data_IF_960043436599
#
_entry.id   IF_960043436599
#
_cell.length_a   1.000
_cell.length_b   1.000
_cell.length_c   1.000
_cell.angle_alpha   90.00
_cell.angle_beta   90.00
_cell.angle_gamma   90.00
#
_symmetry.space_group_name_H-M   'P 1'
#
loop_
_entity.id
_entity.type
_entity.pdbx_description
1 polymer ?
#
# COMPACT_ATOMS: atom_id res chain seq x y z
N UNK A 1 -82.62 10.74 3.11
CA UNK A 1 -81.55 10.41 2.15
C UNK A 1 -80.41 10.37 2.89
N UNK A 2 -79.91 9.49 2.52
CA UNK A 2 -78.52 9.14 3.04
C UNK A 2 -76.98 9.97 2.52
N UNK A 3 -76.60 10.52 2.82
CA UNK A 3 -75.35 11.35 1.97
C UNK A 3 -74.21 10.51 1.88
N UNK A 4 -73.45 10.59 1.19
CA UNK A 4 -72.02 9.69 1.29
C UNK A 4 -71.16 10.68 1.10
N UNK A 5 -70.07 10.72 2.22
CA UNK A 5 -69.02 11.83 2.82
C UNK A 5 -67.52 11.58 1.80
N UNK A 6 -67.88 10.09 1.38
CA UNK A 6 -66.62 9.75 0.04
C UNK A 6 -66.78 8.36 0.01
N UNK A 7 -65.39 8.29 -1.12
CA UNK A 7 -65.58 6.98 -1.77
C UNK A 7 -64.18 6.60 -2.00
N UNK A 8 -63.82 5.51 -1.48
CA UNK A 8 -62.21 5.37 -1.81
C UNK A 8 -62.38 3.67 -2.12
N UNK A 9 -61.65 3.63 -3.70
CA UNK A 9 -61.05 2.85 -4.54
C UNK A 9 -60.02 1.54 -3.18
N UNK A 10 -60.63 0.44 -3.21
CA UNK A 10 -59.86 -0.75 -2.06
C UNK A 10 -59.28 -1.29 -3.46
N UNK A 11 -57.82 -1.68 -3.87
CA UNK A 11 -57.32 -3.02 -4.44
C UNK A 11 -56.91 -4.07 -4.28
N UNK A 12 -57.69 -4.33 -2.97
CA UNK A 12 -57.56 -5.46 -2.51
C UNK A 12 -58.86 -6.30 -2.62
N UNK A 13 -59.96 -5.48 -2.80
CA UNK A 13 -61.32 -6.21 -3.00
C UNK A 13 -61.75 -5.30 -4.46
N UNK A 14 -60.90 -5.01 -5.25
CA UNK A 14 -61.14 -4.76 -6.49
C UNK A 14 -62.34 -3.48 -7.00
N UNK A 15 -63.00 -3.18 -6.11
CA UNK A 15 -64.36 -2.70 -5.57
C UNK A 15 -63.97 -1.18 -5.11
N UNK A 16 -65.45 -0.03 -5.30
CA UNK A 16 -65.08 0.91 -4.62
C UNK A 16 -66.28 0.88 -3.27
N UNK A 17 -65.55 1.04 -2.44
CA UNK A 17 -66.04 1.34 -0.63
C UNK A 17 -66.57 2.18 -0.30
N UNK A 18 -68.00 2.48 0.38
CA UNK A 18 -68.83 3.72 1.26
C UNK A 18 -67.78 3.57 2.54
N UNK A 19 -67.41 4.36 3.47
CA UNK A 19 -67.09 3.96 4.74
C UNK A 19 -68.35 5.32 4.90
N UNK A 20 -69.52 5.09 6.31
CA UNK A 20 -70.04 6.19 6.64
C UNK A 20 -69.92 5.91 8.38
N UNK A 21 -69.62 6.97 9.24
CA UNK A 21 -69.21 7.02 10.33
C UNK A 21 -70.04 7.13 11.30
N UNK A 22 -70.93 6.34 11.14
CA UNK A 22 -72.34 6.33 11.98
C UNK A 22 -72.89 4.42 12.34
N UNK A 23 -71.63 3.70 13.06
CA UNK A 23 -71.97 2.43 13.50
C UNK A 23 -72.44 2.61 14.83
N UNK A 24 -73.14 2.44 15.42
CA UNK A 24 -73.57 2.27 16.91
C UNK A 24 -73.90 0.81 17.46
N UNK A 25 -72.98 0.21 17.76
CA UNK A 25 -73.72 -1.41 18.10
C UNK A 25 -74.33 -1.27 19.57
N UNK A 26 -75.47 -2.03 19.22
CA UNK A 26 -76.16 -2.63 20.11
C UNK A 26 -76.72 -3.93 20.22
N UNK A 27 -76.33 -4.53 21.17
CA UNK A 27 -76.43 -6.22 21.39
C UNK A 27 -76.40 -6.26 22.92
N UNK A 28 -77.83 -6.58 23.48
CA UNK A 28 -78.21 -7.12 24.76
C UNK A 28 -78.24 -8.18 24.93
N UNK A 29 -77.20 -9.01 25.71
CA UNK A 29 -77.56 -10.62 26.47
C UNK A 29 -77.09 -10.90 27.79
N UNK A 30 -77.98 -11.17 28.68
CA UNK A 30 -78.06 -11.33 29.81
C UNK A 30 -77.11 -12.16 30.53
N UNK A 31 -76.25 -11.85 32.17
CA UNK A 31 -76.20 -12.34 33.56
C UNK A 31 -75.96 -13.73 33.64
N UNK A 32 -74.82 -14.04 34.41
CA UNK A 32 -74.56 -15.13 35.28
C UNK A 32 -73.96 -14.29 36.69
N UNK A 33 -74.22 -14.11 37.61
CA UNK A 33 -73.67 -13.75 39.08
C UNK A 33 -72.26 -14.57 39.46
N UNK A 34 -71.26 -14.69 40.52
CA UNK A 34 -71.27 -14.09 41.98
C UNK A 34 -69.59 -13.74 42.29
N UNK A 35 -69.12 -13.03 42.58
CA UNK A 35 -68.26 -12.57 43.56
C UNK A 35 -67.44 -13.63 44.23
N UNK A 36 -66.12 -13.20 44.67
CA UNK A 36 -65.24 -12.91 45.92
C UNK A 36 -63.65 -12.71 45.74
N UNK A 37 -63.58 -11.86 46.90
CA UNK A 37 -62.32 -11.10 47.08
C UNK A 37 -61.43 -11.79 47.21
N UNK A 38 -59.86 -10.89 46.70
CA UNK A 38 -58.42 -11.39 47.17
C UNK A 38 -57.60 -10.99 46.48
N UNK A 39 -56.76 -9.48 45.92
CA UNK A 39 -55.93 -9.05 47.00
C UNK A 39 -54.25 -10.10 46.03
N UNK A 40 -53.02 -9.18 45.52
CA UNK A 40 -51.71 -9.39 45.88
C UNK A 40 -51.71 -9.76 44.22
N UNK A 41 -50.97 -8.73 43.48
CA UNK A 41 -49.41 -9.01 43.52
C UNK A 41 -49.24 -7.50 42.35
N UNK A 42 -48.94 -6.76 43.08
CA UNK A 42 -48.09 -5.69 42.31
C UNK A 42 -46.42 -5.90 42.20
N UNK A 43 -46.01 -6.30 41.27
CA UNK A 43 -44.46 -6.52 40.83
C UNK A 43 -44.26 -6.81 39.54
N UNK A 44 -44.52 -6.02 38.58
CA UNK A 44 -43.92 -5.99 37.52
C UNK A 44 -43.14 -4.59 36.70
N UNK A 45 -42.52 -4.16 37.56
CA UNK A 45 -41.52 -3.18 37.49
C UNK A 45 -40.56 -4.34 36.46
N UNK A 46 -40.69 -4.33 35.43
CA UNK A 46 -39.51 -4.29 34.07
C UNK A 46 -39.35 -3.08 33.90
N UNK A 47 -37.57 -3.22 34.81
CA UNK A 47 -36.72 -2.54 34.68
C UNK A 47 -35.95 -2.98 32.94
N UNK A 48 -36.46 -2.23 32.36
CA UNK A 48 -35.90 -2.78 30.64
C UNK A 48 -34.84 -1.37 30.69
N UNK A 49 -33.63 -1.35 30.98
CA UNK A 49 -33.07 -0.05 30.74
C UNK A 49 -33.18 0.02 29.65
N UNK A 50 -33.52 1.37 29.48
CA UNK A 50 -33.82 2.52 28.31
C UNK A 50 -32.18 2.58 28.21
N UNK A 51 -31.18 1.67 27.21
CA UNK A 51 -30.12 1.95 27.11
C UNK A 51 -30.82 2.30 25.36
N UNK A 52 -31.35 3.01 24.93
CA UNK A 52 -31.47 3.67 23.18
C UNK A 52 -30.18 4.20 22.77
N UNK A 53 -29.23 3.23 23.10
CA UNK A 53 -28.00 3.73 21.49
C UNK A 53 -28.47 2.71 20.38
N UNK A 54 -28.35 3.59 19.31
CA UNK A 54 -28.99 2.81 18.34
C UNK A 54 -28.08 1.83 18.01
N UNK A 55 -27.97 0.57 17.76
CA UNK A 55 -27.67 -0.27 17.27
C UNK A 55 -27.15 -0.22 15.99
N UNK A 56 -25.16 0.29 16.39
CA UNK A 56 -24.68 0.30 15.23
C UNK A 56 -24.65 -0.27 14.55
N UNK A 57 -24.39 -2.13 14.82
CA UNK A 57 -23.81 -3.19 14.42
C UNK A 57 -25.17 -4.21 14.13
N UNK A 58 -26.37 -4.17 13.57
CA UNK A 58 -27.71 -4.34 13.74
C UNK A 58 -27.90 -5.78 12.50
N UNK A 59 -27.25 -6.62 12.57
CA UNK A 59 -27.47 -8.33 11.90
C UNK A 59 -27.99 -9.43 13.00
N UNK A 60 -28.18 -10.21 11.72
CA UNK A 60 -28.85 -11.64 12.75
C UNK A 60 -28.08 -12.53 12.73
N UNK A 61 -27.17 -12.39 13.85
CA UNK A 61 -25.88 -13.46 13.83
C UNK A 61 -26.18 -14.50 14.28
N UNK A 62 -25.35 -16.09 13.56
CA UNK A 62 -25.94 -16.86 14.15
C UNK A 62 -25.16 -16.95 15.40
N UNK A 63 -25.57 -18.71 16.57
CA UNK A 63 -25.63 -18.66 17.75
C UNK A 63 -23.51 -18.98 18.03
N UNK A 64 -22.84 -18.09 18.55
CA UNK A 64 -21.86 -18.28 18.98
C UNK A 64 -20.99 -17.46 17.65
N UNK A 65 -21.42 -16.80 16.59
CA UNK A 65 -20.99 -16.24 15.82
C UNK A 65 -21.18 -14.34 16.02
N UNK A 66 -21.34 -13.86 16.87
CA UNK A 66 -21.65 -12.72 17.58
C UNK A 66 -20.11 -11.83 17.55
N UNK A 67 -20.03 -10.95 16.94
CA UNK A 67 -19.20 -9.83 17.39
C UNK A 67 -18.40 -9.92 18.56
N UNK A 68 -17.39 -9.60 19.15
CA UNK A 68 -16.83 -9.90 20.17
C UNK A 68 -15.88 -8.82 20.24
N UNK A 69 -16.29 -7.87 21.36
CA UNK A 69 -15.04 -6.56 21.29
C UNK A 69 -14.54 -6.21 22.96
N UNK A 70 -13.87 -6.35 23.54
CA UNK A 70 -13.53 -5.28 24.51
C UNK A 70 -14.32 -4.20 25.02
N UNK A 71 -13.79 -3.95 26.57
CA UNK A 71 -14.31 -2.82 26.63
C UNK A 71 -13.54 -1.75 26.46
N UNK A 72 -14.07 -0.67 25.28
CA UNK A 72 -13.25 0.47 24.84
C UNK A 72 -12.96 -0.13 23.03
N UNK A 73 -13.03 -1.03 22.84
CA UNK A 73 -13.08 -1.92 21.76
C UNK A 73 -14.39 -1.65 20.86
N UNK A 74 -14.37 -1.63 19.68
CA UNK A 74 -15.70 -1.96 18.86
C UNK A 74 -15.33 -3.51 18.07
N UNK A 75 -16.17 -3.66 17.76
CA UNK A 75 -16.59 -4.97 16.82
C UNK A 75 -17.85 -4.64 15.89
N UNK A 76 -17.98 -5.15 14.70
CA UNK A 76 -19.17 -5.22 13.80
C UNK A 76 -18.99 -5.98 12.54
N UNK A 77 -19.86 -6.93 12.81
CA UNK A 77 -19.82 -8.40 11.49
C UNK A 77 -19.84 -9.75 12.08
N UNK A 78 -20.04 -10.99 11.46
CA UNK A 78 -19.87 -12.20 12.10
C UNK A 78 -18.83 -12.59 12.01
N UNK A 79 -18.39 -13.06 13.44
CA UNK A 79 -17.15 -13.31 14.24
C UNK A 79 -15.94 -12.09 13.89
N UNK A 80 -16.70 -11.22 14.15
CA UNK A 80 -15.44 -10.02 13.85
C UNK A 80 -15.28 -9.66 15.82
N UNK A 81 -13.92 -9.58 15.92
CA UNK A 81 -12.97 -9.96 17.04
C UNK A 81 -11.98 -8.43 17.18
N UNK A 82 -12.39 -7.43 18.14
CA UNK A 82 -11.41 -6.42 18.87
C UNK A 82 -11.36 -6.88 20.30
N UNK A 83 -9.74 -7.93 20.23
CA UNK A 83 -9.70 -8.52 21.95
C UNK A 83 -8.69 -7.80 21.89
N UNK A 84 -8.15 -6.16 21.74
CA UNK A 84 -7.15 -5.44 22.45
C UNK A 84 -7.55 -4.09 23.00
N UNK A 85 -7.52 -3.63 23.96
CA UNK A 85 -7.72 -2.12 23.83
C UNK A 85 -7.65 -1.32 22.82
N UNK A 86 -8.78 -0.49 22.86
CA UNK A 86 -9.21 0.38 21.90
C UNK A 86 -8.77 -0.18 20.19
N UNK A 87 -9.28 -1.42 20.02
CA UNK A 87 -9.54 -1.99 19.09
C UNK A 87 -10.69 -1.72 18.24
N UNK A 88 -10.26 -1.68 17.24
CA UNK A 88 -11.38 -1.66 16.22
C UNK A 88 -11.91 -2.66 14.71
N UNK A 89 -12.85 -3.67 14.51
CA UNK A 89 -12.86 -4.25 13.90
C UNK A 89 -14.15 -4.74 13.04
N UNK A 90 -13.94 -4.18 11.87
CA UNK A 90 -15.17 -3.93 11.07
C UNK A 90 -15.69 -4.79 9.50
N UNK A 91 -16.18 -5.92 9.69
CA UNK A 91 -16.36 -7.00 8.93
C UNK A 91 -16.37 -8.42 9.16
N UNK A 92 -16.89 -9.30 8.23
CA UNK A 92 -17.17 -11.22 8.92
C UNK A 92 -15.93 -11.65 9.36
N UNK A 93 -15.38 -11.91 10.34
CA UNK A 93 -14.19 -12.78 10.01
C UNK A 93 -13.14 -12.04 10.27
N UNK A 94 -13.33 -10.50 10.84
CA UNK A 94 -12.41 -9.27 11.01
C UNK A 94 -11.72 -9.73 12.17
N UNK A 95 -10.37 -9.64 12.78
CA UNK A 95 -9.03 -9.61 13.49
C UNK A 95 -8.59 -8.16 14.11
N UNK A 96 -9.03 -7.33 15.09
CA UNK A 96 -8.12 -6.41 15.68
C UNK A 96 -7.63 -6.74 16.99
N UNK A 97 -6.43 -7.59 16.75
CA UNK A 97 -5.68 -8.18 18.57
C UNK A 97 -4.72 -7.21 19.10
N UNK A 98 -4.46 -6.25 17.78
CA UNK A 98 -3.40 -5.02 18.48
C UNK A 98 -4.15 -3.67 19.01
N UNK A 99 -3.67 -3.68 20.44
CA UNK A 99 -3.61 -2.25 21.07
C UNK A 99 -3.63 -1.21 20.20
N UNK A 100 -4.72 -0.31 20.31
CA UNK A 100 -5.57 0.73 19.32
C UNK A 100 -4.97 0.25 17.41
N UNK A 101 -4.92 -1.20 17.69
CA UNK A 101 -5.02 -1.44 15.90
C UNK A 101 -6.61 -1.58 15.26
N UNK A 102 -6.47 -1.55 13.93
CA UNK A 102 -8.01 -1.12 13.37
C UNK A 102 -7.85 -1.72 12.11
N UNK A 103 -8.99 -3.09 12.15
CA UNK A 103 -8.98 -3.93 10.78
C UNK A 103 -10.78 -3.81 10.61
N UNK A 104 -10.48 -3.28 9.22
CA UNK A 104 -11.85 -3.18 8.24
C UNK A 104 -11.85 -4.17 6.85
N UNK A 105 -12.79 -4.88 6.48
CA UNK A 105 -12.82 -5.87 5.52
C UNK A 105 -12.85 -7.53 5.95
N UNK A 106 -13.89 -7.95 5.29
CA UNK A 106 -14.01 -9.58 5.41
C UNK A 106 -12.56 -10.15 5.28
N UNK A 107 -12.26 -10.95 7.05
CA UNK A 107 -10.95 -11.56 6.60
C UNK A 107 -9.61 -10.65 7.45
N UNK A 108 -9.75 -9.40 7.00
CA UNK A 108 -8.89 -8.26 7.73
C UNK A 108 -8.33 -8.49 9.29
N UNK A 109 -6.76 -8.57 9.29
CA UNK A 109 -6.06 -8.75 10.35
C UNK A 109 -5.39 -7.82 10.37
N UNK A 110 -5.41 -6.93 11.58
CA UNK A 110 -4.36 -5.90 12.03
C UNK A 110 -3.89 -6.31 13.91
N UNK A 111 -2.65 -7.38 13.74
CA UNK A 111 -2.63 -8.11 14.87
C UNK A 111 -1.31 -7.31 15.88
N UNK A 112 -0.79 -6.21 15.45
CA UNK A 112 0.22 -5.60 15.97
C UNK A 112 0.03 -4.49 16.55
N UNK A 113 0.24 -3.44 17.85
CA UNK A 113 -0.21 -2.52 17.83
C UNK A 113 -0.16 -1.06 17.03
N UNK A 114 -0.65 -0.37 17.31
CA UNK A 114 -1.10 0.67 15.98
C UNK A 114 -1.10 0.12 14.68
N UNK A 115 -2.08 -1.42 14.60
CA UNK A 115 -1.61 -1.75 13.41
C UNK A 115 -3.18 -1.17 12.68
N UNK A 116 -2.78 -1.17 11.93
CA UNK A 116 -4.59 -0.69 10.73
C UNK A 116 -4.00 -1.48 9.36
N UNK A 117 -5.15 -2.32 9.09
CA UNK A 117 -5.36 -3.44 8.00
C UNK A 117 -6.85 -2.97 7.39
N UNK A 118 -7.15 -2.11 5.93
CA UNK A 118 -7.99 -2.26 5.14
C UNK A 118 -7.65 -3.22 4.37
N UNK A 119 -9.33 -3.46 4.17
CA UNK A 119 -8.84 -4.67 2.62
C UNK A 119 -9.43 -6.21 3.02
N UNK A 120 -10.21 -6.66 2.13
CA UNK A 120 -10.33 -8.11 2.40
C UNK A 120 -9.27 -8.94 2.57
N UNK A 121 -8.90 -9.85 3.37
CA UNK A 121 -7.81 -10.78 3.31
C UNK A 121 -6.65 -9.86 3.63
N UNK A 122 -6.81 -8.50 4.13
CA UNK A 122 -5.72 -7.60 4.02
C UNK A 122 -4.77 -8.22 5.68
N UNK A 123 -3.53 -7.99 5.73
CA UNK A 123 -2.91 -8.29 7.51
C UNK A 123 -1.81 -7.28 7.70
N UNK A 124 -1.89 -6.67 8.54
CA UNK A 124 -0.78 -5.79 9.08
C UNK A 124 -0.29 -6.16 10.41
N UNK A 125 0.72 -6.94 10.27
CA UNK A 125 1.36 -7.93 11.41
C UNK A 125 2.80 -7.33 12.17
N UNK A 126 3.16 -6.06 11.55
CA UNK A 126 3.92 -5.19 12.28
C UNK A 126 3.67 -3.66 12.96
N UNK A 127 4.12 -3.61 14.09
CA UNK A 127 3.85 -2.32 14.97
C UNK A 127 3.69 -1.08 14.00
N UNK A 128 2.52 -0.15 14.26
CA UNK A 128 2.35 1.05 13.63
C UNK A 128 2.61 0.80 12.04
N UNK A 129 2.40 -0.27 11.44
CA UNK A 129 2.21 -0.37 9.93
C UNK A 129 0.77 -0.57 9.47
N UNK A 130 0.43 0.15 8.13
CA UNK A 130 -0.89 0.22 7.71
C UNK A 130 -0.60 -1.39 6.40
N UNK A 131 -1.57 -1.85 6.30
CA UNK A 131 -2.03 -2.65 5.22
C UNK A 131 -3.04 -1.77 3.97
N UNK A 132 -2.85 -2.25 3.08
CA UNK A 132 -3.96 -1.06 2.14
C UNK A 132 -4.22 -1.85 1.25
N UNK A 133 -5.65 -2.29 0.91
CA UNK A 133 -5.79 -2.77 -0.50
C UNK A 133 -6.16 -4.82 0.28
N UNK A 134 -7.15 -4.81 -0.82
CA UNK A 134 -7.23 -6.16 -0.26
C UNK A 134 -5.98 -7.09 -0.69
N UNK A 135 -5.93 -8.31 0.34
CA UNK A 135 -4.83 -9.23 0.25
C UNK A 135 -3.28 -8.55 0.70
N UNK A 136 -3.54 -7.38 1.00
CA UNK A 136 -2.23 -6.25 1.31
C UNK A 136 -1.78 -6.73 2.28
N UNK A 137 -0.37 -7.07 2.55
CA UNK A 137 0.52 -7.84 4.02
C UNK A 137 1.22 -6.32 4.69
N UNK A 138 1.28 -6.08 5.50
CA UNK A 138 2.54 -4.86 6.05
C UNK A 138 3.32 -5.70 7.28
N UNK A 139 4.63 -6.17 6.66
CA UNK A 139 5.52 -6.93 7.75
C UNK A 139 6.26 -6.47 8.45
N UNK A 140 6.65 -4.82 8.03
CA UNK A 140 8.03 -4.23 8.75
C UNK A 140 7.01 -3.08 9.81
N UNK A 141 8.05 -2.47 10.98
CA UNK A 141 7.04 -1.34 11.44
C UNK A 141 7.50 -0.36 10.88
N UNK A 142 6.13 0.89 10.96
CA UNK A 142 6.33 2.08 10.63
C UNK A 142 6.13 1.98 9.15
N UNK A 143 6.03 0.87 8.64
CA UNK A 143 5.45 1.50 7.07
C UNK A 143 3.71 0.61 6.28
N UNK A 144 3.88 1.77 5.29
CA UNK A 144 2.26 1.48 4.54
C UNK A 144 2.85 0.45 3.07
N UNK A 145 1.91 -0.38 3.04
CA UNK A 145 2.20 -1.54 2.18
C UNK A 145 0.73 -1.41 1.44
N UNK A 146 0.99 -1.17 0.53
CA UNK A 146 0.00 -0.92 -0.70
C UNK A 146 -0.74 -2.45 -1.43
N UNK A 147 -0.08 -3.51 -1.22
CA UNK A 147 0.54 -4.65 -1.54
C UNK A 147 0.92 -6.15 -1.09
N UNK A 148 1.26 -6.82 -1.63
CA UNK A 148 2.27 -8.31 -1.14
C UNK A 148 3.21 -8.49 -2.25
N UNK A 149 4.16 -9.37 -1.99
CA UNK A 149 5.13 -10.02 -2.99
C UNK A 149 4.79 -10.47 -4.04
N UNK A 150 5.05 -9.71 -5.35
CA UNK A 150 4.18 -10.25 -6.82
C UNK A 150 2.74 -10.38 -6.68
N UNK A 151 2.20 -9.61 -6.07
CA UNK A 151 1.31 -8.34 -6.11
C UNK A 151 1.10 -7.19 -6.01
N UNK A 152 2.31 -6.50 -6.27
CA UNK A 152 2.41 -4.67 -6.11
C UNK A 152 1.41 -4.30 -7.04
N UNK A 153 0.79 -3.15 -6.06
CA UNK A 153 -0.21 -1.99 -6.93
C UNK A 153 0.63 -0.85 -6.89
N UNK A 154 0.49 -0.03 -8.28
CA UNK A 154 0.66 1.45 -8.65
C UNK A 154 -0.06 2.25 -7.82
N UNK A 155 0.75 3.17 -7.33
CA UNK A 155 0.09 4.51 -6.94
C UNK A 155 -0.24 5.67 -8.29
N UNK A 156 -1.61 6.21 -8.29
CA UNK A 156 -1.46 7.02 -9.22
C UNK A 156 -2.11 8.46 -9.21
N UNK A 157 -1.90 9.26 -9.84
CA UNK A 157 -2.15 10.66 -9.10
C UNK A 157 -1.35 11.31 -8.30
N UNK A 158 -0.20 10.85 -8.28
CA UNK A 158 0.99 11.71 -7.31
C UNK A 158 1.55 12.77 -7.96
N UNK A 159 0.97 14.17 -7.48
CA UNK A 159 1.70 15.44 -8.13
C UNK A 159 2.69 15.32 -7.34
N UNK A 160 4.02 16.37 -8.16
CA UNK A 160 5.35 16.45 -7.82
C UNK A 160 5.96 16.39 -6.41
N UNK A 161 6.75 16.05 -5.96
CA UNK A 161 7.58 16.11 -4.47
C UNK A 161 7.61 17.41 -4.62
N UNK A 162 7.85 18.16 -2.96
CA UNK A 162 8.50 19.67 -3.03
C UNK A 162 9.30 19.35 -1.82
N UNK A 163 8.96 19.00 -0.76
CA UNK A 163 9.86 18.32 0.41
C UNK A 163 10.37 17.13 0.59
N UNK A 164 11.73 17.43 1.70
CA UNK A 164 12.48 16.39 1.35
C UNK A 164 11.72 14.62 2.06
N UNK A 165 10.30 14.59 2.23
CA UNK A 165 9.96 13.62 2.36
C UNK A 165 8.51 13.49 1.83
N UNK A 166 8.80 14.00 0.60
CA UNK A 166 7.32 13.94 -0.30
C UNK A 166 7.58 12.30 -1.66
N UNK A 167 6.50 11.77 -1.82
CA UNK A 167 6.94 11.00 -2.64
C UNK A 167 7.38 11.70 -4.18
N UNK A 168 8.48 10.85 -4.62
CA UNK A 168 8.67 11.53 -6.30
C UNK A 168 8.04 10.42 -7.20
N UNK A 169 7.03 11.72 -7.98
CA UNK A 169 6.62 11.11 -9.17
C UNK A 169 7.32 10.63 -10.56
N UNK A 170 6.93 9.82 -11.84
CA UNK A 170 7.40 9.58 -13.18
C UNK A 170 8.30 11.13 -13.59
N UNK A 171 7.84 11.83 -13.57
CA UNK A 171 7.69 12.95 -14.22
C UNK A 171 9.10 13.44 -13.58
N UNK A 172 9.14 13.79 -12.50
CA UNK A 172 10.46 14.24 -11.84
C UNK A 172 11.27 13.20 -12.19
N UNK A 173 11.31 12.01 -12.22
CA UNK A 173 12.71 10.71 -12.31
C UNK A 173 13.03 11.09 -13.78
N UNK A 174 11.54 11.50 -14.80
CA UNK A 174 11.99 11.50 -16.15
C UNK A 174 13.21 12.94 -16.55
N UNK A 175 12.64 13.68 -15.82
CA UNK A 175 13.58 15.21 -15.65
C UNK A 175 14.95 14.87 -15.12
N UNK A 176 15.18 14.04 -14.20
CA UNK A 176 16.53 13.84 -13.76
C UNK A 176 17.12 12.79 -14.71
N UNK A 177 16.42 11.98 -15.53
CA UNK A 177 17.10 11.48 -16.43
C UNK A 177 18.00 11.74 -17.44
N UNK A 178 16.71 13.06 -17.89
CA UNK A 178 16.96 13.82 -19.25
C UNK A 178 18.41 14.73 -18.69
N UNK A 179 18.80 15.16 -17.66
CA UNK A 179 19.64 16.23 -17.22
C UNK A 179 20.89 15.00 -17.39
N UNK A 180 21.16 13.74 -17.00
CA UNK A 180 22.07 12.56 -16.39
C UNK A 180 22.55 12.76 -18.02
N UNK A 181 21.47 12.95 -18.80
CA UNK A 181 21.89 12.23 -20.33
C UNK A 181 22.76 13.57 -21.43
N UNK A 182 21.89 14.75 -20.59
CA UNK A 182 22.77 15.97 -20.88
C UNK A 182 23.87 16.12 -20.76
N UNK A 183 24.39 16.12 -19.63
CA UNK A 183 25.60 15.88 -18.76
C UNK A 183 26.62 14.97 -19.15
N UNK A 184 26.15 13.53 -19.38
CA UNK A 184 27.00 12.73 -20.50
C UNK A 184 27.30 13.13 -22.07
N UNK A 185 26.48 13.50 -22.56
CA UNK A 185 26.27 14.33 -23.85
C UNK A 185 27.72 15.15 -23.87
N UNK A 186 27.60 16.55 -22.66
CA UNK A 186 28.25 17.24 -22.67
C UNK A 186 29.57 16.72 -22.19
N UNK A 187 29.98 15.70 -21.16
CA UNK A 187 31.11 14.91 -21.03
C UNK A 187 31.73 14.62 -22.02
N UNK A 188 30.88 13.97 -22.89
CA UNK A 188 31.41 12.88 -24.11
C UNK A 188 31.75 14.30 -25.80
N UNK A 189 31.21 15.56 -25.77
CA UNK A 189 31.14 16.08 -26.65
C UNK A 189 32.37 15.83 -27.66
N UNK A 190 33.46 16.40 -27.67
CA UNK A 190 35.04 16.28 -27.74
C UNK A 190 35.66 15.48 -27.32
N UNK A 191 36.04 14.12 -26.65
CA UNK A 191 36.17 13.18 -26.06
C UNK A 191 35.39 12.20 -26.52
N UNK A 192 35.98 10.93 -27.83
CA UNK A 192 35.08 10.55 -28.39
C UNK A 192 36.41 9.05 -28.73
N UNK A 193 35.99 7.98 -28.19
CA UNK A 193 36.65 6.27 -27.86
C UNK A 193 35.90 5.47 -28.45
N UNK A 194 36.03 4.50 -29.09
CA UNK A 194 35.25 3.46 -30.15
C UNK A 194 36.01 2.02 -29.71
N UNK A 195 35.24 0.94 -29.71
CA UNK A 195 35.64 -0.16 -28.82
C UNK A 195 34.80 -1.12 -29.46
N UNK A 196 35.11 -2.27 -29.22
CA UNK A 196 33.88 -3.49 -29.04
C UNK A 196 32.30 -3.36 -27.68
N UNK A 197 32.38 -2.39 -27.15
CA UNK A 197 31.39 -2.20 -26.75
C UNK A 197 31.02 -3.54 -26.08
N UNK A 198 31.63 -4.69 -25.24
CA UNK A 198 31.22 -5.86 -24.37
C UNK A 198 32.34 -5.63 -23.53
N UNK A 199 33.02 -5.13 -23.40
CA UNK A 199 34.20 -5.35 -22.49
C UNK A 199 35.09 -5.86 -22.23
N UNK A 200 35.43 -6.23 -23.91
CA UNK A 200 36.40 -7.12 -23.96
C UNK A 200 37.85 -6.54 -24.47
N UNK A 201 37.62 -4.97 -24.43
CA UNK A 201 38.78 -4.24 -24.88
C UNK A 201 38.68 -2.97 -24.05
N UNK A 202 38.22 -2.80 -22.87
CA UNK A 202 38.37 -1.69 -22.13
C UNK A 202 39.66 -1.25 -21.85
N UNK A 203 40.10 0.26 -21.45
CA UNK A 203 41.12 0.46 -21.28
C UNK A 203 41.59 -0.11 -19.55
N UNK A 204 42.93 -0.46 -19.48
CA UNK A 204 42.74 -1.00 -18.43
C UNK A 204 44.39 0.19 -17.87
N UNK A 205 44.28 0.86 -16.64
CA UNK A 205 45.49 1.30 -15.90
C UNK A 205 45.39 0.30 -14.39
N UNK A 206 46.65 -0.14 -13.95
CA UNK A 206 47.11 -0.72 -13.50
C UNK A 206 48.16 -0.36 -12.22
N UNK A 207 49.40 0.85 -12.95
CA UNK A 207 49.90 1.02 -12.54
C UNK A 207 49.53 2.37 -11.55
N UNK A 208 49.68 2.91 -10.14
CA UNK A 208 49.61 3.90 -9.30
C UNK A 208 49.56 5.07 -10.35
N UNK A 209 48.94 5.76 -9.73
CA UNK A 209 48.67 7.40 -11.39
C UNK A 209 49.00 7.24 -12.70
N UNK A 210 48.34 5.64 -13.23
CA UNK A 210 48.51 5.25 -14.54
C UNK A 210 47.38 6.20 -15.38
N UNK A 211 47.60 6.57 -16.86
CA UNK A 211 46.52 6.73 -17.64
C UNK A 211 46.22 5.89 -18.92
N UNK A 212 45.32 5.31 -18.81
CA UNK A 212 44.97 4.70 -20.28
C UNK A 212 43.86 5.33 -20.64
N UNK A 213 43.92 5.41 -22.25
CA UNK A 213 42.81 6.12 -23.02
C UNK A 213 42.90 5.14 -24.47
N UNK A 214 41.56 4.96 -24.58
CA UNK A 214 41.30 3.91 -26.07
C UNK A 214 41.21 2.11 -26.17
N UNK A 215 40.63 1.87 -26.68
CA UNK A 215 40.48 0.73 -27.06
C UNK A 215 41.63 -0.60 -26.60
N UNK A 216 41.10 -1.36 -25.59
CA UNK A 216 42.50 -2.40 -25.48
C UNK A 216 43.49 -1.41 -24.92
N UNK A 217 43.92 -0.14 -24.43
CA UNK A 217 45.05 0.11 -24.17
C UNK A 217 45.56 0.14 -22.39
N UNK A 218 46.70 -0.08 -22.13
CA UNK A 218 47.31 -0.63 -21.03
C UNK A 218 48.51 -0.11 -20.03
N UNK A 219 48.47 0.56 -19.60
CA UNK A 219 49.21 1.22 -18.74
C UNK A 219 49.20 0.70 -17.36
N UNK A 220 50.51 -0.19 -17.53
CA UNK A 220 50.58 -1.04 -16.37
C UNK A 220 51.97 -0.51 -15.53
N UNK A 221 52.68 0.35 -15.91
CA UNK A 221 53.81 0.89 -15.12
C UNK A 221 53.00 2.03 -14.22
N UNK A 222 54.05 2.28 -12.59
CA UNK A 222 54.01 3.42 -12.44
C UNK A 222 54.08 4.90 -12.63
N UNK A 223 52.98 5.78 -12.75
CA UNK A 223 52.62 6.58 -13.81
C UNK A 223 52.86 6.98 -15.26
N UNK A 224 52.62 5.72 -15.42
CA UNK A 224 52.65 5.20 -16.71
C UNK A 224 51.38 6.14 -17.81
N UNK A 225 51.18 6.72 -19.02
CA UNK A 225 50.15 6.95 -19.68
C UNK A 225 50.27 6.04 -21.62
N UNK A 226 48.93 5.30 -21.39
CA UNK A 226 49.10 4.57 -22.82
C UNK A 226 48.07 5.07 -23.39
N UNK A 227 47.96 5.96 -24.39
CA UNK A 227 46.99 6.77 -25.09
C UNK A 227 46.84 6.14 -26.76
N UNK A 228 45.85 5.88 -27.01
CA UNK A 228 45.62 4.79 -28.45
C UNK A 228 44.96 3.62 -28.21
N UNK A 229 44.74 2.98 -29.39
CA UNK A 229 43.90 2.00 -29.37
C UNK A 229 45.06 0.55 -29.38
N UNK A 230 45.11 0.10 -28.35
CA UNK A 230 46.09 -0.96 -28.21
C UNK A 230 47.73 -0.54 -27.53
N UNK A 231 47.28 0.72 -27.40
CA UNK A 231 48.66 1.31 -26.39
C UNK A 231 48.61 0.54 -25.16
N UNK A 232 50.20 0.36 -25.11
CA UNK A 232 50.83 -0.63 -24.11
C UNK A 232 52.02 0.01 -23.20
N UNK A 233 52.17 0.60 -21.68
CA UNK A 233 52.96 1.47 -21.29
C UNK A 233 53.34 0.65 -19.86
N UNK A 234 54.31 -0.34 -19.91
CA UNK A 234 54.61 -1.29 -18.94
C UNK A 234 55.60 -0.89 -18.12
N UNK A 235 56.97 0.54 -18.60
CA UNK A 235 57.57 0.88 -17.74
C UNK A 235 57.46 1.73 -16.74
N UNK A 236 57.54 1.98 -15.85
CA UNK A 236 57.23 3.08 -14.52
C UNK A 236 57.77 4.58 -15.53
N UNK A 237 56.72 5.63 -15.15
CA UNK A 237 56.94 7.04 -15.71
C UNK A 237 56.42 6.76 -17.45
N UNK A 238 56.09 5.73 -18.15
CA UNK A 238 56.46 5.27 -19.51
C UNK A 238 55.21 6.16 -20.38
N UNK A 239 55.67 6.74 -21.82
CA UNK A 239 54.35 6.98 -22.20
C UNK A 239 54.52 6.14 -23.70
N UNK A 240 53.63 5.74 -23.85
CA UNK A 240 52.82 4.95 -25.19
C UNK A 240 52.14 5.81 -25.88
N UNK A 241 52.01 6.85 -26.97
CA UNK A 241 51.00 7.45 -27.76
C UNK A 241 50.74 6.87 -29.18
N UNK A 242 49.84 5.92 -29.52
CA UNK A 242 49.94 5.66 -30.70
C UNK A 242 49.01 4.34 -30.53
N UNK A 243 48.54 4.05 -31.93
CA UNK A 243 48.03 2.61 -32.04
C UNK A 243 49.04 1.67 -32.26
N UNK A 244 48.57 0.64 -31.48
CA UNK A 244 50.02 -0.48 -30.88
C UNK A 244 51.21 0.02 -30.13
N UNK A 245 51.71 0.99 -29.95
CA UNK A 245 52.56 1.43 -29.73
C UNK A 245 53.01 0.78 -28.35
N UNK A 246 54.20 0.43 -28.07
CA UNK A 246 54.74 -0.31 -26.14
C UNK A 246 56.02 0.94 -26.02
N UNK A 247 55.30 1.60 -24.82
CA UNK A 247 56.57 2.13 -23.90
C UNK A 247 56.93 0.96 -22.47
N UNK A 248 58.38 0.24 -23.09
CA UNK A 248 58.29 -0.67 -22.12
C UNK A 248 59.41 -0.36 -20.94
N UNK A 249 60.43 0.77 -21.41
CA UNK A 249 61.59 1.21 -20.59
C UNK A 249 60.96 2.10 -19.48
N UNK A 250 61.80 2.23 -18.19
CA UNK A 250 61.56 3.22 -17.48
C UNK A 250 61.48 4.80 -17.96
N UNK A 251 60.91 5.33 -17.49
CA UNK A 251 60.89 6.84 -18.17
C UNK A 251 60.74 6.74 -19.41
N UNK A 252 60.69 5.64 -20.36
CA UNK A 252 60.77 5.73 -21.89
C UNK A 252 59.28 6.71 -22.32
N UNK A 253 59.49 7.32 -23.80
CA UNK A 253 58.43 7.14 -24.37
C UNK A 253 58.29 6.87 -26.13
N UNK A 254 57.05 5.91 -26.52
CA UNK A 254 56.94 5.72 -27.82
C UNK A 254 55.89 6.58 -28.17
N UNK A 255 56.30 6.89 -29.65
CA UNK A 255 55.21 8.06 -30.36
C UNK A 255 54.74 7.28 -31.71
N UNK A 256 53.59 7.21 -31.88
CA UNK A 256 53.23 6.98 -33.84
C UNK A 256 53.15 5.48 -33.35
N UNK A 257 52.70 5.00 -34.50
CA UNK A 257 51.53 3.94 -34.86
C UNK A 257 52.70 2.29 -34.71
N UNK A 258 52.79 1.07 -33.49
CA UNK A 258 53.68 0.55 -33.35
C UNK A 258 54.91 0.81 -33.35
N UNK A 259 55.37 2.29 -32.77
CA UNK A 259 56.52 2.83 -31.85
C UNK A 259 56.53 1.68 -30.63
N UNK A 260 58.24 1.39 -30.47
CA UNK A 260 58.58 0.71 -29.40
C UNK A 260 59.75 1.65 -28.75
N UNK A 261 59.50 1.58 -27.34
CA UNK A 261 60.67 1.89 -26.44
C UNK A 261 61.14 0.92 -25.87
N UNK A 262 62.22 0.55 -25.32
CA UNK A 262 62.63 -0.58 -24.39
C UNK A 262 63.98 -0.63 -23.31
N UNK A 263 64.05 0.54 -23.22
CA UNK A 263 65.16 1.05 -22.60
C UNK A 263 64.97 2.73 -21.89
#
# INVERSE_FOLDING_TARGET
>A
MNTIYSKIWNPTLGAVVVASELARANGKGRRGVTTRKGAALALAMALAPLASHAEVCSGTFAAGQEPTAVTGAFACGSVAAATAASATAVGNNTSASGAHSTAVGNGAKASAKNATAVGDGSVAKAANSVALGQGSIANEANTVSVGSAGTERRITNVADGTNAHDAVNKEQLDVASAQADTNLSNATRYFKANGANDGSDDALAVGNNATAMGSASLALGDGSSAIGSGATATGDLSTANGYNSVAAGANSAAFGANAQAQT
#
